data_IF_599433078248
#
_entry.id   IF_599433078248
#
_cell.length_a   1.000
_cell.length_b   1.000
_cell.length_c   1.000
_cell.angle_alpha   90.00
_cell.angle_beta   90.00
_cell.angle_gamma   90.00
#
_symmetry.space_group_name_H-M   'P 1'
#
loop_
_entity.id
_entity.type
_entity.pdbx_description
1 polymer ?
#
# COMPACT_ATOMS: atom_id res chain seq x y z
N UNK A 1 14.54 -9.25 13.04
CA UNK A 1 15.00 -8.57 11.56
C UNK A 1 14.13 -7.52 11.30
N UNK A 2 14.40 -6.69 11.20
CA UNK A 2 13.44 -4.87 11.19
C UNK A 2 14.53 -4.22 10.19
N UNK A 3 14.35 -5.04 8.49
CA UNK A 3 15.29 -4.40 8.07
C UNK A 3 14.59 -2.78 7.31
N UNK A 4 13.58 -3.17 7.18
CA UNK A 4 12.82 -1.45 6.99
C UNK A 4 13.07 -0.39 7.78
N UNK A 5 13.59 -0.37 8.98
CA UNK A 5 14.00 0.58 10.01
C UNK A 5 15.47 1.21 9.11
N UNK A 6 15.95 0.13 8.38
CA UNK A 6 17.23 0.95 8.01
C UNK A 6 16.94 1.51 6.64
N UNK A 7 15.99 1.50 5.77
CA UNK A 7 15.71 2.61 4.79
C UNK A 7 15.39 3.20 4.77
N UNK A 8 16.41 4.46 4.46
CA UNK A 8 16.14 5.93 4.14
C UNK A 8 15.73 6.17 3.15
N UNK A 9 14.71 7.17 2.78
CA UNK A 9 14.19 7.64 1.62
C UNK A 9 14.07 9.09 1.55
N UNK A 10 15.10 9.72 0.43
CA UNK A 10 15.03 11.40 0.07
C UNK A 10 14.01 11.15 -0.85
N UNK A 11 13.22 12.17 -0.61
CA UNK A 11 12.56 13.26 -1.73
C UNK A 11 12.93 14.42 -1.96
N UNK A 12 12.79 14.79 -3.01
CA UNK A 12 13.38 15.93 -3.61
C UNK A 12 12.12 16.68 -4.20
N UNK A 13 11.29 17.98 -3.40
CA UNK A 13 10.41 18.68 -4.08
C UNK A 13 10.84 20.28 -4.00
N UNK A 14 10.56 21.27 -5.29
CA UNK A 14 10.62 22.19 -5.23
C UNK A 14 11.85 22.65 -4.90
N UNK A 15 12.79 22.10 -4.70
CA UNK A 15 14.29 22.36 -4.16
C UNK A 15 14.61 21.88 -3.16
N UNK A 16 13.68 21.16 -2.25
CA UNK A 16 13.71 20.90 -0.57
C UNK A 16 13.86 19.69 -1.00
N UNK A 17 15.11 18.74 -0.48
CA UNK A 17 15.14 17.16 0.37
C UNK A 17 14.57 17.19 1.56
N UNK A 18 13.66 16.18 1.56
CA UNK A 18 13.27 15.76 2.72
C UNK A 18 13.68 13.90 3.15
N UNK A 19 13.55 13.75 4.21
CA UNK A 19 14.17 12.68 4.44
C UNK A 19 12.99 11.46 5.12
N UNK A 20 12.54 10.21 4.69
CA UNK A 20 11.37 9.57 5.36
C UNK A 20 12.40 8.32 5.77
N UNK A 21 12.31 8.30 6.85
CA UNK A 21 12.82 6.75 7.61
C UNK A 21 11.80 6.18 9.03
N UNK A 22 11.63 5.26 8.90
CA UNK A 22 10.56 4.62 10.14
C UNK A 22 11.57 4.20 11.19
N UNK A 23 10.97 4.62 11.82
CA UNK A 23 11.87 4.21 13.63
C UNK A 23 10.71 2.74 14.05
N UNK A 24 11.44 1.70 14.88
CA UNK A 24 11.07 0.41 15.31
C UNK A 24 9.52 0.97 15.54
N UNK A 25 9.05 2.08 16.41
CA UNK A 25 8.20 2.43 17.14
C UNK A 25 6.88 2.75 16.18
N UNK A 26 7.61 3.40 15.67
CA UNK A 26 6.77 4.20 13.75
C UNK A 26 6.16 3.23 13.35
N UNK A 27 7.04 2.05 12.88
CA UNK A 27 6.62 0.69 12.47
C UNK A 27 5.99 0.00 13.25
N UNK A 28 5.68 -0.10 14.36
CA UNK A 28 4.71 -0.96 14.93
C UNK A 28 3.38 -0.68 15.35
N UNK A 29 3.83 1.06 15.19
CA UNK A 29 2.40 1.70 15.47
C UNK A 29 1.61 2.00 14.01
N UNK A 30 1.89 1.96 12.89
CA UNK A 30 1.58 1.31 11.78
C UNK A 30 1.19 0.80 11.77
N UNK A 31 1.43 -0.63 12.25
CA UNK A 31 1.24 -1.92 11.69
C UNK A 31 -0.11 -2.02 12.81
N UNK A 32 -0.42 -1.40 13.90
CA UNK A 32 -1.43 -1.20 15.29
C UNK A 32 -2.40 -0.83 14.64
N UNK A 33 -2.40 0.62 13.67
CA UNK A 33 -3.45 1.37 12.91
C UNK A 33 -4.23 0.57 12.00
N UNK A 34 -3.03 -0.40 10.96
CA UNK A 34 -3.85 -1.18 10.08
C UNK A 34 -4.51 -2.25 10.58
N UNK A 35 -4.56 -2.62 11.79
CA UNK A 35 -5.51 -3.57 12.59
C UNK A 35 -6.64 -2.99 13.00
N UNK A 36 -6.61 -1.70 13.50
CA UNK A 36 -8.13 -1.16 14.15
C UNK A 36 -8.72 -0.85 13.03
N UNK A 37 -8.17 -0.30 11.75
CA UNK A 37 -8.94 -0.26 10.42
C UNK A 37 -9.60 -1.46 9.89
N UNK A 38 -8.71 -2.80 9.97
CA UNK A 38 -9.62 -4.24 9.56
C UNK A 38 -10.90 -4.03 10.39
N UNK A 39 -11.17 -4.15 11.83
CA UNK A 39 -11.99 -4.07 11.98
C UNK A 39 -13.49 -3.17 11.76
N UNK A 40 -12.97 -2.33 11.42
CA UNK A 40 -14.34 -1.12 11.28
C UNK A 40 -14.43 -1.50 9.32
N UNK A 41 -13.58 -2.28 8.28
CA UNK A 41 -13.85 -2.58 6.84
C UNK A 41 -14.22 -4.18 7.11
N UNK A 42 -14.07 -5.04 8.39
CA UNK A 42 -14.47 -6.44 8.36
C UNK A 42 -16.02 -6.59 9.57
N UNK A 43 -17.04 -6.44 9.32
CA UNK A 43 -17.81 -6.36 10.53
C UNK A 43 -18.61 -7.50 10.39
N UNK A 44 -18.14 -8.45 10.04
CA UNK A 44 -19.10 -10.23 10.18
C UNK A 44 -17.39 -11.07 10.37
N UNK A 45 -17.58 -11.79 11.51
CA UNK A 45 -17.01 -13.11 11.68
C UNK A 45 -14.93 -12.91 12.20
N UNK A 46 -14.80 -11.78 12.54
CA UNK A 46 -13.03 -11.66 13.01
C UNK A 46 -13.63 -11.59 14.39
N UNK A 47 -14.47 -11.70 14.79
CA UNK A 47 -14.73 -11.69 16.53
C UNK A 47 -14.17 -13.06 16.87
N UNK A 48 -13.02 -13.38 17.16
CA UNK A 48 -12.71 -14.03 18.36
C UNK A 48 -11.23 -13.50 19.14
N UNK A 49 -11.04 -13.39 20.13
CA UNK A 49 -9.80 -12.91 20.55
C UNK A 49 -8.22 -13.83 20.28
N UNK A 50 -7.76 -13.01 19.49
CA UNK A 50 -6.62 -13.82 18.49
C UNK A 50 -5.88 -13.19 17.30
N UNK A 51 -6.09 -12.21 16.76
CA UNK A 51 -5.51 -11.83 15.58
C UNK A 51 -4.15 -11.08 16.19
N UNK A 52 -3.36 -12.24 16.08
CA UNK A 52 -2.08 -12.23 16.68
C UNK A 52 -1.36 -11.21 15.77
N UNK A 53 -1.26 -9.66 16.08
CA UNK A 53 -0.43 -8.89 15.44
C UNK A 53 1.11 -9.25 15.00
N UNK A 54 1.43 -9.92 15.57
CA UNK A 54 3.05 -10.54 15.50
C UNK A 54 2.76 -11.23 13.57
N UNK A 55 1.38 -12.23 13.51
CA UNK A 55 0.94 -13.63 12.84
C UNK A 55 0.36 -12.29 11.68
N UNK A 56 -0.13 -11.13 11.50
CA UNK A 56 -0.71 -10.31 10.66
C UNK A 56 0.69 -9.31 10.09
N UNK A 57 1.62 -9.02 11.13
CA UNK A 57 3.07 -8.55 10.58
C UNK A 57 3.78 -9.78 9.53
N UNK A 58 3.56 -10.49 9.98
CA UNK A 58 4.52 -12.18 9.40
C UNK A 58 4.01 -12.05 8.13
N UNK A 59 2.56 -11.82 7.82
CA UNK A 59 2.11 -12.31 6.12
C UNK A 59 1.96 -11.27 5.93
N UNK A 60 1.72 -9.82 6.33
CA UNK A 60 2.64 -8.52 5.43
C UNK A 60 3.82 -8.70 5.23
N UNK A 61 4.89 -8.85 5.93
CA UNK A 61 5.96 -9.27 5.93
C UNK A 61 6.41 -10.23 4.56
N UNK A 62 5.62 -11.36 4.79
CA UNK A 62 5.61 -12.44 3.63
C UNK A 62 5.90 -12.35 2.31
N UNK A 63 4.06 -11.41 2.20
CA UNK A 63 3.83 -10.68 0.86
C UNK A 63 4.25 -9.00 0.25
N UNK A 64 4.90 -8.50 1.47
CA UNK A 64 5.79 -7.52 0.65
C UNK A 64 7.29 -7.68 0.25
N UNK A 65 8.00 -8.36 1.47
CA UNK A 65 9.60 -8.81 1.14
C UNK A 65 9.97 -9.53 -0.04
N UNK A 66 9.07 -10.90 0.54
CA UNK A 66 8.87 -12.05 -0.84
C UNK A 66 8.86 -11.57 -1.91
N UNK A 67 7.94 -10.60 -2.33
CA UNK A 67 7.67 -10.62 -3.69
C UNK A 67 8.33 -9.08 -4.78
N UNK A 68 9.68 -9.86 -4.75
CA UNK A 68 10.39 -9.02 -5.46
C UNK A 68 9.30 -7.79 -6.47
N UNK A 69 8.36 -8.00 -7.12
CA UNK A 69 7.68 -7.18 -7.63
C UNK A 69 7.15 -5.62 -6.59
N UNK A 70 6.42 -6.21 -5.15
CA UNK A 70 5.82 -5.61 -4.06
C UNK A 70 7.23 -4.81 -4.08
N UNK A 71 8.13 -5.34 -3.33
CA UNK A 71 9.37 -4.63 -3.08
C UNK A 71 9.54 -3.11 -3.74
N UNK A 72 9.80 -3.63 -5.34
CA UNK A 72 9.86 -2.22 -5.97
C UNK A 72 9.63 -0.91 -5.87
N UNK A 73 8.29 -1.50 -5.06
CA UNK A 73 7.22 0.37 -4.85
C UNK A 73 8.45 0.68 -4.06
N UNK A 74 9.41 0.43 -3.54
CA UNK A 74 10.35 1.50 -2.21
C UNK A 74 11.05 2.27 -2.83
N UNK A 75 11.75 1.65 -4.38
CA UNK A 75 12.54 2.34 -5.04
C UNK A 75 11.87 3.49 -5.94
N UNK A 76 10.61 2.56 -6.40
CA UNK A 76 9.73 3.92 -7.39
C UNK A 76 9.74 5.26 -7.47
N UNK A 77 9.73 6.09 -8.18
CA UNK A 77 9.37 7.34 -7.63
C UNK A 77 7.94 7.46 -7.89
N UNK A 78 6.90 6.63 -8.61
CA UNK A 78 5.66 6.45 -8.35
C UNK A 78 5.21 5.27 -8.17
N UNK A 79 3.77 5.39 -7.15
CA UNK A 79 3.37 3.92 -7.37
C UNK A 79 1.99 3.47 -7.48
N UNK A 80 1.21 2.91 -8.54
CA UNK A 80 -0.37 2.51 -8.65
C UNK A 80 -0.39 1.72 -7.57
N UNK A 81 -0.77 1.59 -6.98
CA UNK A 81 -1.42 0.40 -5.88
C UNK A 81 -2.99 0.30 -6.91
N UNK A 82 -2.76 -1.13 -7.09
CA UNK A 82 -4.03 -1.83 -7.71
C UNK A 82 -4.54 -3.02 -6.95
N UNK A 83 -6.13 -3.22 -6.61
CA UNK A 83 -6.96 -4.18 -6.54
C UNK A 83 -6.19 -5.60 -6.40
N UNK A 84 -6.11 -6.01 -7.58
CA UNK A 84 -5.66 -7.44 -7.90
C UNK A 84 -4.81 -7.42 -9.21
N UNK A 85 -4.50 -8.51 -9.72
CA UNK A 85 -3.74 -9.03 -10.36
C UNK A 85 -4.80 -8.78 -11.92
N UNK A 86 -5.88 -8.58 -12.17
CA UNK A 86 -6.62 -8.16 -12.97
C UNK A 86 -6.47 -7.08 -13.59
N UNK A 87 -6.45 -6.08 -12.85
CA UNK A 87 -5.59 -4.63 -13.24
C UNK A 87 -4.17 -4.14 -13.66
N UNK A 88 -3.38 -5.55 -13.21
CA UNK A 88 -1.99 -5.62 -13.68
C UNK A 88 -2.03 -5.60 -14.91
N UNK A 89 -2.55 -6.72 -14.96
CA UNK A 89 -2.72 -7.62 -16.46
C UNK A 89 -3.35 -6.46 -17.68
N UNK A 90 -4.36 -5.71 -17.03
CA UNK A 90 -5.01 -4.82 -18.16
C UNK A 90 -4.15 -3.91 -18.23
N UNK A 91 -3.37 -3.36 -17.20
CA UNK A 91 -2.63 -2.41 -17.52
C UNK A 91 -1.19 -2.48 -18.33
N UNK A 92 -0.84 -4.09 -18.08
CA UNK A 92 0.29 -4.73 -19.30
C UNK A 92 -0.11 -4.50 -20.61
N UNK A 93 -1.38 -5.05 -20.47
CA UNK A 93 -2.21 -5.16 -21.99
C UNK A 93 -2.53 -3.83 -22.79
N UNK A 94 -2.69 -2.74 -21.84
CA UNK A 94 -2.70 -1.71 -22.50
C UNK A 94 -1.56 -1.10 -23.57
N UNK A 95 -0.77 -1.00 -22.75
CA UNK A 95 0.87 -0.53 -22.74
C UNK A 95 1.06 -1.45 -23.93
N UNK A 96 0.72 -2.74 -24.00
CA UNK A 96 1.97 -3.82 -24.95
C UNK A 96 0.67 -3.83 -26.67
N UNK A 97 -0.26 -2.97 -26.14
CA UNK A 97 -1.04 -2.59 -27.53
C UNK A 97 -1.51 -1.26 -27.57
N UNK A 98 -0.16 -0.36 -27.28
CA UNK A 98 -0.01 1.12 -27.52
C UNK A 98 -1.09 1.76 -27.49
N UNK A 99 -2.15 1.79 -26.42
CA UNK A 99 -3.69 1.81 -25.81
C UNK A 99 -3.17 2.71 -24.87
N UNK A 100 -2.15 2.78 -24.10
CA UNK A 100 -1.72 3.88 -23.33
C UNK A 100 0.12 4.03 -22.98
N UNK A 101 0.38 4.88 -22.50
CA UNK A 101 2.23 5.30 -23.04
C UNK A 101 2.50 4.66 -22.47
N UNK A 102 4.06 3.83 -22.30
CA UNK A 102 5.10 2.89 -21.47
C UNK A 102 4.91 3.86 -20.68
N UNK A 103 5.05 3.29 -18.94
CA UNK A 103 5.53 3.93 -17.65
C UNK A 103 6.87 5.06 -17.89
N UNK A 104 6.31 5.78 -17.77
CA UNK A 104 7.32 7.10 -17.17
C UNK A 104 8.06 6.09 -16.13
N UNK A 105 9.60 6.59 -16.35
CA UNK A 105 10.89 5.95 -15.63
C UNK A 105 10.20 6.22 -13.93
N UNK A 106 10.52 5.21 -13.72
CA UNK A 106 10.25 5.40 -11.55
C UNK A 106 8.35 4.56 -11.61
N UNK A 107 7.96 4.48 -12.64
CA UNK A 107 6.57 4.33 -12.15
C UNK A 107 6.55 2.35 -12.22
N UNK A 108 5.80 2.32 -11.26
CA UNK A 108 5.35 0.58 -10.72
C UNK A 108 3.62 0.62 -10.46
N UNK A 109 3.37 -0.44 -11.12
CA UNK A 109 1.62 -0.72 -11.08
C UNK A 109 1.96 -2.37 -9.62
N UNK A 110 1.16 -2.13 -8.64
CA UNK A 110 1.36 -3.02 -7.59
C UNK A 110 0.19 -3.58 -6.98
N UNK A 111 0.20 -5.08 -7.62
CA UNK A 111 -0.90 -5.28 -6.97
C UNK A 111 -0.99 -5.78 -5.41
N UNK A 112 -2.15 -4.99 -4.51
CA UNK A 112 -2.18 -5.69 -3.19
C UNK A 112 -2.73 -6.79 -2.60
N UNK A 113 -3.35 -7.26 -2.94
CA UNK A 113 -4.05 -8.63 -2.72
C UNK A 113 -5.28 -8.57 -1.93
N UNK A 114 -6.09 -7.35 -3.15
CA UNK A 114 -7.57 -7.39 -2.93
C UNK A 114 -7.28 -5.94 -1.84
N UNK A 115 -8.62 -5.15 -2.20
CA UNK A 115 -9.00 -3.87 -1.42
C UNK A 115 -8.88 -3.86 -0.03
N UNK A 116 -9.03 -4.61 0.60
CA UNK A 116 -8.97 -4.77 1.55
C UNK A 116 -7.40 -4.68 2.50
N UNK A 117 -6.81 -4.96 1.57
CA UNK A 117 -4.98 -4.82 1.98
C UNK A 117 -4.81 -3.34 1.76
N UNK A 118 -5.10 -2.74 0.72
CA UNK A 118 -4.96 -1.21 -0.16
C UNK A 118 -4.03 -0.30 0.81
N UNK A 119 -5.33 -0.24 2.07
CA UNK A 119 -5.12 0.71 3.27
C UNK A 119 -3.78 0.78 3.97
N UNK A 120 -3.19 -0.97 3.93
CA UNK A 120 -1.73 -1.07 4.33
C UNK A 120 -0.47 0.16 3.77
N UNK A 121 -0.93 -0.52 2.50
CA UNK A 121 0.01 0.13 1.21
C UNK A 121 0.21 1.10 1.18
N UNK A 122 -0.89 1.98 1.28
CA UNK A 122 -0.90 3.35 1.41
C UNK A 122 -0.39 4.11 2.41
N UNK A 123 -0.49 3.24 3.78
CA UNK A 123 0.01 3.85 5.14
C UNK A 123 1.55 3.61 5.14
N UNK A 124 2.39 2.48 4.36
CA UNK A 124 3.86 2.07 4.59
C UNK A 124 4.03 2.98 3.41
N UNK A 125 3.63 3.32 2.32
CA UNK A 125 4.59 3.98 0.83
C UNK A 125 4.18 5.43 1.65
N UNK A 126 2.95 5.78 2.20
CA UNK A 126 3.30 7.62 2.79
C UNK A 126 4.39 7.57 3.83
N UNK A 127 4.06 6.58 4.59
CA UNK A 127 5.21 6.87 5.62
C UNK A 127 6.58 6.77 4.76
N UNK A 128 7.31 6.07 4.04
CA UNK A 128 8.23 6.58 3.23
C UNK A 128 8.05 7.38 2.47
N UNK A 129 7.53 8.31 2.22
CA UNK A 129 7.59 9.27 1.35
C UNK A 129 7.50 9.18 0.05
N UNK A 130 6.55 8.01 -0.23
CA UNK A 130 6.94 7.55 -1.97
C UNK A 130 5.27 7.93 -2.48
N UNK A 131 5.66 8.70 -3.81
CA UNK A 131 4.03 9.40 -4.09
C UNK A 131 3.16 8.14 -4.67
N UNK A 132 2.39 8.04 -4.35
CA UNK A 132 1.21 6.57 -4.58
C UNK A 132 -0.22 6.69 -5.23
N UNK A 133 -1.16 6.26 -5.95
CA UNK A 133 -2.14 6.27 -6.28
C UNK A 133 -3.04 5.03 -5.87
N UNK A 134 -3.97 5.28 -5.67
CA UNK A 134 -5.04 4.06 -5.76
C UNK A 134 -5.98 3.54 -6.92
N UNK A 135 -6.09 2.53 -7.53
CA UNK A 135 -6.89 2.14 -8.28
C UNK A 135 -7.84 0.52 -7.73
N UNK A 136 -9.34 0.80 -8.08
CA UNK A 136 -9.77 -0.70 -6.98
C UNK A 136 -11.18 -0.33 -7.60
N UNK A 137 -11.97 -1.51 -7.78
CA UNK A 137 -13.40 -1.18 -8.10
C UNK A 137 -14.54 -0.94 -7.09
N UNK A 138 -15.22 0.28 -7.54
CA UNK A 138 -15.90 0.81 -6.16
C UNK A 138 -17.05 -0.13 -6.27
N UNK A 139 -17.50 -1.45 -6.45
CA UNK A 139 -18.31 -2.57 -6.57
C UNK A 139 -19.67 -1.83 -5.91
N UNK A 140 -20.19 -0.48 -6.93
CA UNK A 140 -21.58 0.13 -6.67
C UNK A 140 -21.69 0.57 -5.59
N UNK A 141 -21.00 1.00 -4.56
CA UNK A 141 -20.83 1.66 -3.26
C UNK A 141 -21.55 0.77 -2.24
N UNK A 142 -21.40 -0.54 -1.75
CA UNK A 142 -21.84 -0.92 -0.87
C UNK A 142 -21.21 -0.62 0.49
N UNK A 143 -21.58 -1.14 1.42
CA UNK A 143 -21.46 -0.73 3.01
C UNK A 143 -19.57 -0.90 3.07
N UNK A 144 -19.06 -2.18 2.77
CA UNK A 144 -17.21 -2.13 2.99
C UNK A 144 -16.79 -1.50 2.11
N UNK A 145 -17.17 -0.66 0.60
CA UNK A 145 -16.22 -0.19 -0.08
C UNK A 145 -16.09 1.39 1.13
N UNK A 146 -17.46 1.97 1.55
CA UNK A 146 -16.94 3.24 2.07
C UNK A 146 -15.87 3.00 3.37
N UNK A 147 -16.06 1.84 4.12
CA UNK A 147 -15.08 2.02 5.19
C UNK A 147 -13.55 1.96 4.53
N UNK A 148 -13.52 0.75 3.42
CA UNK A 148 -12.73 0.80 2.69
C UNK A 148 -11.42 2.24 2.41
N UNK A 149 -12.53 2.78 1.63
CA UNK A 149 -12.50 4.09 0.67
C UNK A 149 -12.17 5.27 2.60
N UNK A 150 -12.81 4.90 3.56
CA UNK A 150 -12.58 6.10 4.47
C UNK A 150 -11.37 5.49 4.73
N UNK A 151 -10.66 4.15 4.97
CA UNK A 151 -9.44 3.92 5.98
C UNK A 151 -8.11 4.54 4.24
N UNK A 152 -8.57 4.14 3.14
CA UNK A 152 -7.32 4.91 1.96
C UNK A 152 -7.50 6.19 2.22
N UNK A 153 -8.43 7.50 2.30
CA UNK A 153 -8.52 8.27 2.66
C UNK A 153 -8.05 8.54 3.95
N UNK A 154 -7.92 7.95 4.92
CA UNK A 154 -7.67 8.38 6.07
C UNK A 154 -5.97 7.74 6.33
N UNK A 155 -5.41 7.19 5.55
CA UNK A 155 -3.84 6.86 5.19
C UNK A 155 -3.06 7.90 4.49
N UNK A 156 -4.15 8.70 3.69
CA UNK A 156 -3.63 9.49 2.40
C UNK A 156 -2.78 10.15 2.91
N UNK A 157 -1.30 10.27 2.23
CA UNK A 157 -0.23 11.52 2.35
C UNK A 157 -0.54 12.75 1.84
N UNK A 158 -0.05 13.86 2.59
CA UNK A 158 0.07 15.11 1.42
C UNK A 158 0.38 15.36 0.80
N UNK A 159 0.77 15.03 -0.19
CA UNK A 159 1.87 15.13 -1.34
C UNK A 159 1.44 14.20 -2.22
#
# INVERSE_FOLDING_TARGET
MDDLTRLIRLRRDSGVSTSYQLSKTDLDKLFKEALVADDSIRPVGTTEAGVDQAAMMASLKTELWLQPSRTTAFFSQRVILVEGQSETALYSYLITRERLEPPVRGLSVIDCLGKWNIHRFVSILGAFGIDHSVLYDGDGGKFHDAEVTAAITGAKSSF
#
